data_IF_054841255214
#
_entry.id   IF_054841255214
#
_cell.length_a   1.000
_cell.length_b   1.000
_cell.length_c   1.000
_cell.angle_alpha   90.00
_cell.angle_beta   90.00
_cell.angle_gamma   90.00
#
_symmetry.space_group_name_H-M   'P 1'
#
loop_
_entity.id
_entity.type
_entity.pdbx_description
1 polymer ?
#
# COMPACT_ATOMS: atom_id res chain seq x y z
N UNK A 1 -12.57 -6.98 -3.82
CA UNK A 1 -13.36 -6.51 -4.76
C UNK A 1 -12.21 -5.67 -5.61
N UNK A 2 -12.00 -5.00 -6.18
CA UNK A 2 -11.32 -4.71 -7.06
C UNK A 2 -11.74 -2.57 -7.53
N UNK A 3 -11.88 -1.79 -6.84
CA UNK A 3 -12.81 -0.70 -7.66
C UNK A 3 -11.44 0.02 -8.53
N UNK A 4 -12.35 0.39 -9.48
CA UNK A 4 -11.16 0.89 -10.72
C UNK A 4 -10.75 2.22 -10.15
N UNK A 5 -9.67 2.62 -10.69
CA UNK A 5 -8.98 4.32 -10.31
C UNK A 5 -10.22 5.52 -10.42
N UNK A 6 -10.30 6.19 -9.53
CA UNK A 6 -11.21 7.27 -9.46
C UNK A 6 -10.09 8.53 -9.17
N UNK A 7 -11.39 9.51 -9.12
CA UNK A 7 -10.39 11.21 -9.15
C UNK A 7 -11.36 11.52 -7.79
N UNK A 8 -11.14 11.69 -6.61
CA UNK A 8 -11.49 12.68 -5.41
C UNK A 8 -10.93 13.63 -4.98
N UNK A 9 -12.04 15.09 -5.73
CA UNK A 9 -11.15 16.11 -5.62
C UNK A 9 -10.15 16.56 -6.87
N UNK A 10 -8.92 16.49 -6.01
CA UNK A 10 -7.82 16.29 -7.08
C UNK A 10 -6.60 15.24 -7.11
N UNK A 11 -7.27 14.35 -6.31
CA UNK A 11 -6.22 13.20 -6.00
C UNK A 11 -6.83 12.30 -6.88
N UNK A 12 -6.17 11.38 -7.32
CA UNK A 12 -5.99 9.68 -7.95
C UNK A 12 -6.27 8.73 -6.80
N UNK A 13 -7.38 7.87 -6.63
CA UNK A 13 -7.52 6.95 -5.81
C UNK A 13 -7.76 5.63 -6.29
N UNK A 14 -6.99 4.71 -5.99
CA UNK A 14 -6.58 3.59 -6.84
C UNK A 14 -6.76 2.35 -5.62
N UNK A 15 -6.59 1.36 -6.08
CA UNK A 15 -6.42 -0.37 -5.31
C UNK A 15 -5.44 -0.26 -5.21
N UNK A 16 -4.85 -0.40 -3.99
CA UNK A 16 -3.21 -1.18 -3.97
C UNK A 16 -3.37 -2.73 -3.84
N UNK A 17 -2.53 -3.18 -3.84
CA UNK A 17 -1.88 -4.74 -3.82
C UNK A 17 -1.12 -4.76 -2.87
N UNK A 18 -0.49 -5.32 -2.15
CA UNK A 18 1.01 -6.51 -1.58
C UNK A 18 0.69 -7.81 -2.03
N UNK A 19 1.93 -7.90 -3.27
CA UNK A 19 1.86 -9.12 -4.21
C UNK A 19 3.19 -9.75 -3.41
N UNK A 20 3.40 -10.86 -3.13
CA UNK A 20 4.20 -11.83 -2.70
C UNK A 20 4.93 -12.44 -3.85
N UNK A 21 6.52 -12.64 -3.89
CA UNK A 21 7.31 -12.88 -4.84
C UNK A 21 6.89 -14.07 -5.52
N UNK A 22 6.08 -14.65 -5.27
CA UNK A 22 5.48 -15.91 -5.93
C UNK A 22 4.72 -15.65 -6.59
N UNK A 23 3.69 -14.92 -6.02
CA UNK A 23 2.28 -14.27 -6.62
C UNK A 23 2.80 -13.51 -8.46
N UNK A 24 3.87 -12.59 -8.01
CA UNK A 24 4.26 -12.20 -9.07
C UNK A 24 4.85 -13.07 -10.20
N UNK A 25 5.50 -13.66 -9.76
CA UNK A 25 5.85 -14.64 -10.83
C UNK A 25 4.74 -15.49 -11.60
N UNK A 26 4.23 -16.04 -11.39
CA UNK A 26 2.57 -16.63 -11.69
C UNK A 26 2.16 -15.47 -12.69
N UNK A 27 1.73 -14.34 -12.24
CA UNK A 27 1.25 -12.71 -13.10
C UNK A 27 2.04 -13.18 -14.13
N UNK A 28 3.67 -13.63 -14.05
CA UNK A 28 4.06 -12.81 -15.13
C UNK A 28 4.98 -14.09 -16.17
N UNK A 29 4.03 -15.47 -15.79
CA UNK A 29 4.08 -16.58 -16.71
C UNK A 29 3.86 -16.61 -18.05
N UNK A 30 3.59 -15.68 -18.65
CA UNK A 30 3.40 -15.75 -20.05
C UNK A 30 4.36 -14.17 -20.73
N UNK A 31 5.00 -13.55 -19.33
CA UNK A 31 6.15 -12.67 -20.14
C UNK A 31 7.25 -13.27 -20.11
N UNK A 32 7.73 -13.71 -20.69
CA UNK A 32 9.35 -14.37 -20.10
C UNK A 32 10.38 -13.21 -20.16
N UNK A 33 10.23 -12.07 -20.77
CA UNK A 33 11.54 -10.76 -21.22
C UNK A 33 11.46 -10.14 -19.59
N UNK A 34 10.22 -10.70 -18.90
CA UNK A 34 10.17 -10.06 -17.13
C UNK A 34 10.76 -10.56 -16.17
N UNK A 35 11.02 -11.31 -17.03
CA UNK A 35 11.44 -12.81 -15.76
C UNK A 35 12.26 -12.38 -14.92
N UNK A 36 12.77 -11.77 -15.11
CA UNK A 36 14.40 -10.63 -13.83
C UNK A 36 13.41 -10.34 -12.86
N UNK A 37 12.22 -10.92 -12.66
CA UNK A 37 11.50 -10.55 -11.22
C UNK A 37 12.80 -10.73 -10.27
N UNK A 38 12.83 -9.40 -9.60
CA UNK A 38 13.75 -9.23 -8.41
C UNK A 38 12.88 -9.48 -7.01
N UNK A 39 13.70 -10.66 -6.49
CA UNK A 39 12.73 -11.52 -5.36
C UNK A 39 12.57 -9.79 -4.37
N UNK A 40 11.57 -10.39 -3.16
CA UNK A 40 11.25 -9.34 -2.56
C UNK A 40 9.89 -9.15 -2.68
N UNK A 41 8.90 -8.51 -1.76
CA UNK A 41 7.60 -8.04 -1.92
C UNK A 41 7.54 -6.49 -2.55
N UNK A 42 5.48 -7.05 -2.90
CA UNK A 42 5.68 -5.98 -4.08
C UNK A 42 4.55 -5.02 -3.54
N UNK A 43 4.97 -3.57 -4.05
CA UNK A 43 3.51 -3.11 -3.52
C UNK A 43 2.89 -2.15 -5.29
N UNK A 44 1.83 -2.67 -5.66
CA UNK A 44 1.35 -2.31 -6.65
C UNK A 44 -0.13 -1.57 -6.22
N UNK A 45 -0.40 -0.44 -7.52
CA UNK A 45 -0.48 0.82 -7.29
C UNK A 45 -0.71 1.50 -8.80
N UNK A 46 -1.67 2.47 -8.96
CA UNK A 46 -1.81 3.57 -9.93
C UNK A 46 -1.22 4.82 -9.54
N UNK A 47 -0.54 5.50 -10.36
CA UNK A 47 -0.29 6.89 -10.34
C UNK A 47 -0.71 7.65 -11.56
N UNK A 48 -0.67 8.62 -11.19
CA UNK A 48 -0.54 9.92 -12.76
C UNK A 48 0.14 9.32 -13.82
N UNK A 49 -0.21 9.97 -15.20
CA UNK A 49 0.37 9.82 -16.36
C UNK A 49 1.76 10.02 -16.18
N UNK A 50 1.17 11.80 -15.66
CA UNK A 50 2.51 12.45 -15.52
C UNK A 50 3.59 11.94 -14.50
N UNK A 51 3.65 11.76 -12.97
CA UNK A 51 3.96 11.24 -11.95
C UNK A 51 4.78 9.73 -12.62
N UNK A 52 3.76 9.14 -13.66
CA UNK A 52 4.76 8.25 -14.28
C UNK A 52 5.88 8.38 -15.28
N UNK A 53 5.53 9.22 -15.79
CA UNK A 53 6.62 10.16 -16.72
C UNK A 53 7.83 10.00 -16.07
N UNK A 54 7.40 11.17 -14.99
CA UNK A 54 8.46 11.17 -14.13
C UNK A 54 9.24 10.53 -13.25
N UNK A 55 8.70 9.24 -13.47
CA UNK A 55 9.28 7.53 -12.59
C UNK A 55 10.16 7.41 -13.39
N UNK A 56 9.83 7.37 -14.80
CA UNK A 56 10.44 6.60 -15.80
C UNK A 56 11.78 7.89 -16.31
N UNK A 57 11.97 9.14 -16.05
CA UNK A 57 12.75 10.12 -16.69
C UNK A 57 13.95 9.65 -15.95
N UNK A 58 13.54 9.17 -14.25
CA UNK A 58 14.23 9.92 -13.16
C UNK A 58 14.24 7.87 -13.31
N UNK A 59 14.48 7.16 -14.05
CA UNK A 59 14.84 6.13 -13.19
C UNK A 59 14.49 5.23 -11.94
N UNK A 60 13.39 5.64 -11.74
CA UNK A 60 12.72 5.25 -10.37
C UNK A 60 13.34 6.03 -9.49
N UNK A 61 14.14 7.24 -9.23
CA UNK A 61 14.50 8.17 -8.41
C UNK A 61 13.77 8.77 -7.53
N UNK A 62 13.40 8.40 -5.71
CA UNK A 62 12.41 9.53 -5.46
C UNK A 62 12.66 9.31 -4.21
N UNK A 63 12.20 10.23 -3.47
CA UNK A 63 12.50 10.10 -1.22
C UNK A 63 11.40 9.86 -1.19
N UNK A 64 11.50 8.68 -0.44
CA UNK A 64 10.05 7.98 0.34
C UNK A 64 10.50 7.88 1.41
N UNK A 65 9.12 7.95 2.38
CA UNK A 65 9.01 7.73 4.24
C UNK A 65 7.83 7.07 4.62
N UNK A 66 7.88 6.39 5.58
CA UNK A 66 6.72 5.73 5.91
C UNK A 66 5.92 6.94 7.40
N UNK A 67 5.04 6.91 7.69
CA UNK A 67 4.35 7.00 9.13
C UNK A 67 3.13 6.00 9.64
N UNK A 68 2.68 6.66 10.85
CA UNK A 68 1.55 5.40 10.98
C UNK A 68 0.04 6.87 11.72
N UNK A 69 -0.85 5.97 10.87
CA UNK A 69 -2.24 6.61 11.66
C UNK A 69 -2.76 5.88 12.28
N UNK A 70 -3.58 5.91 13.50
CA UNK A 70 -4.25 5.10 14.62
C UNK A 70 -5.42 5.23 14.34
N UNK A 71 -5.98 4.06 14.26
CA UNK A 71 -7.38 4.11 13.51
C UNK A 71 -8.48 3.11 15.19
N UNK A 72 -7.93 3.33 16.14
CA UNK A 72 -8.59 2.92 17.18
C UNK A 72 -9.12 1.83 16.97
N UNK A 73 -10.47 0.93 17.08
CA UNK A 73 -10.80 0.05 16.94
C UNK A 73 -10.90 -0.38 15.52
N UNK A 74 -11.03 0.07 14.27
CA UNK A 74 -11.15 0.11 12.95
C UNK A 74 -9.47 -0.20 12.44
N UNK A 75 -8.57 0.05 13.31
CA UNK A 75 -6.93 -0.99 12.87
C UNK A 75 -6.27 0.44 12.74
N UNK A 76 -5.06 0.22 12.90
CA UNK A 76 -4.05 1.05 12.94
C UNK A 76 -3.45 1.30 11.10
N UNK A 77 -3.06 1.98 10.54
CA UNK A 77 -2.92 2.23 9.18
C UNK A 77 -1.07 2.24 9.28
N UNK A 78 -0.35 2.13 8.18
CA UNK A 78 0.75 2.75 7.22
C UNK A 78 0.41 3.42 6.61
N UNK A 79 1.10 4.63 6.63
CA UNK A 79 1.33 5.38 5.36
C UNK A 79 2.60 5.79 4.99
N UNK A 80 2.84 4.69 3.50
CA UNK A 80 3.81 4.62 2.53
C UNK A 80 4.03 5.92 1.89
N UNK A 81 4.61 6.57 1.84
CA UNK A 81 4.84 7.78 0.96
C UNK A 81 6.20 7.90 -0.37
N UNK A 82 5.94 8.03 -1.59
CA UNK A 82 7.04 8.21 -2.35
C UNK A 82 7.07 9.80 -3.26
N UNK A 83 7.79 10.29 -3.43
CA UNK A 83 7.79 11.25 -3.87
C UNK A 83 8.71 12.11 -4.70
N UNK A 84 8.25 12.40 -5.99
CA UNK A 84 9.04 12.87 -7.01
C UNK A 84 8.65 14.21 -7.32
N UNK A 85 9.71 15.36 -7.22
CA UNK A 85 9.00 16.76 -7.83
C UNK A 85 8.04 17.29 -7.02
N UNK A 86 7.33 17.68 -7.19
CA UNK A 86 5.98 17.49 -7.04
C UNK A 86 4.92 16.64 -6.86
N UNK A 87 5.12 15.70 -7.75
CA UNK A 87 4.23 14.41 -7.26
C UNK A 87 4.28 13.33 -6.08
N UNK A 88 3.00 13.28 -5.53
CA UNK A 88 3.31 11.99 -4.45
C UNK A 88 2.42 11.14 -4.20
N UNK A 89 3.24 9.86 -4.46
CA UNK A 89 2.18 8.79 -4.14
C UNK A 89 1.99 7.98 -2.72
N UNK A 90 0.99 7.73 -2.84
CA UNK A 90 0.82 6.94 -1.10
C UNK A 90 -0.13 5.79 -0.70
N UNK A 91 0.89 4.39 -0.54
CA UNK A 91 0.15 3.42 -0.15
C UNK A 91 -0.63 3.04 0.91
N UNK A 92 -1.73 3.78 1.55
CA UNK A 92 -2.44 3.51 2.41
C UNK A 92 -2.51 1.72 2.98
N UNK A 93 -1.70 1.27 3.86
CA UNK A 93 -1.57 -0.23 4.33
C UNK A 93 -2.37 -0.53 5.71
N UNK A 94 -3.54 -1.20 5.78
CA UNK A 94 -4.06 -2.03 7.06
C UNK A 94 -2.71 -2.66 7.64
N UNK A 95 -2.03 -2.33 8.82
CA UNK A 95 -0.87 -2.60 9.71
C UNK A 95 -1.09 -3.59 10.69
N UNK A 96 -2.77 -4.86 10.00
CA UNK A 96 -3.26 -5.80 10.50
C UNK A 96 -3.56 -7.01 9.61
N UNK A 97 -3.13 -6.08 8.50
CA UNK A 97 -3.31 -7.46 7.06
C UNK A 97 -2.18 -8.00 7.24
N UNK A 98 -2.08 -9.26 7.48
CA UNK A 98 -1.02 -10.33 7.20
C UNK A 98 -0.16 -10.27 6.50
N UNK A 99 -0.67 -9.50 4.89
CA UNK A 99 0.39 -9.54 3.51
C UNK A 99 1.25 -8.48 3.94
N UNK A 100 0.45 -7.28 4.18
CA UNK A 100 1.21 -5.98 5.11
C UNK A 100 2.51 -6.07 6.16
N UNK A 101 2.08 -6.66 7.08
CA UNK A 101 2.78 -7.36 7.95
C UNK A 101 4.22 -7.96 7.79
N UNK A 102 4.03 -8.67 6.88
CA UNK A 102 5.04 -9.98 6.18
C UNK A 102 5.99 -8.82 5.39
N UNK A 103 4.84 -8.02 4.72
CA UNK A 103 6.36 -7.08 3.50
C UNK A 103 7.04 -6.14 4.72
N UNK A 104 6.34 -5.50 5.56
CA UNK A 104 7.04 -4.98 6.39
C UNK A 104 8.37 -5.77 7.16
N UNK A 105 8.50 -6.78 7.58
CA UNK A 105 9.42 -7.78 8.19
C UNK A 105 10.02 -7.75 7.06
N UNK A 106 9.83 -8.34 5.73
CA UNK A 106 11.56 -8.19 4.72
C UNK A 106 11.80 -7.52 4.88
N UNK A 107 11.50 -6.03 4.77
CA UNK A 107 11.80 -4.90 4.05
C UNK A 107 13.21 -4.30 5.53
N UNK A 108 13.74 -5.48 6.49
CA UNK A 108 15.03 -5.31 7.54
C UNK A 108 16.11 -5.87 6.15
N UNK A 109 16.12 -6.84 5.02
CA UNK A 109 17.02 -7.74 4.52
C UNK A 109 16.46 -7.19 2.97
N UNK A 110 15.52 -7.01 2.67
CA UNK A 110 15.29 -6.89 0.92
C UNK A 110 14.49 -5.37 0.61
N UNK A 111 14.90 -4.48 -0.32
CA UNK A 111 14.69 -3.13 -0.52
C UNK A 111 12.88 -3.89 -1.12
N UNK A 112 11.87 -2.87 -0.96
CA UNK A 112 10.40 -2.85 -1.58
C UNK A 112 10.80 -2.52 -3.20
N UNK A 113 9.83 -3.44 -3.56
CA UNK A 113 9.12 -3.52 -4.94
C UNK A 113 8.12 -2.79 -5.27
N UNK A 114 7.87 -1.52 -5.86
CA UNK A 114 6.88 -0.91 -6.41
C UNK A 114 6.70 -1.33 -7.72
N UNK A 115 5.42 -1.35 -7.78
CA UNK A 115 4.86 -2.04 -9.61
C UNK A 115 3.83 -0.67 -9.36
N UNK A 116 3.81 0.50 -10.38
CA UNK A 116 3.36 1.35 -10.44
C UNK A 116 2.55 1.31 -12.04
N UNK A 117 0.90 1.34 -12.27
CA UNK A 117 0.88 1.18 -13.68
C UNK A 117 0.64 2.97 -13.42
N UNK A 118 0.15 2.94 -14.84
CA UNK A 118 -0.11 4.21 -15.64
C UNK A 118 -1.30 3.96 -15.82
N UNK A 119 -1.69 5.12 -15.14
CA UNK A 119 -3.75 5.73 -15.29
C UNK A 119 -4.29 5.66 -16.59
N UNK A 120 -5.00 4.93 -16.48
CA UNK A 120 -5.66 4.27 -17.34
C UNK A 120 -5.09 3.54 -18.82
N UNK A 121 -3.81 2.62 -18.27
CA UNK A 121 -3.38 2.09 -19.77
C UNK A 121 -2.59 1.06 -19.13
N UNK A 122 -2.21 0.00 -19.89
CA UNK A 122 -1.94 -1.06 -19.83
C UNK A 122 -0.13 -1.00 -19.48
N UNK A 123 0.25 -0.12 -19.20
CA UNK A 123 1.76 0.29 -18.71
C UNK A 123 2.10 0.46 -17.66
N UNK A 124 3.51 -0.25 -16.35
CA UNK A 124 3.72 -0.16 -15.49
C UNK A 124 4.87 -0.06 -15.51
N UNK A 125 5.74 0.90 -14.56
CA UNK A 125 7.22 0.82 -14.00
C UNK A 125 7.21 -0.30 -12.66
N UNK A 126 8.53 -0.56 -12.79
CA UNK A 126 9.20 -1.27 -11.41
C UNK A 126 10.41 -0.90 -10.47
N UNK A 127 9.98 -0.20 -9.79
CA UNK A 127 10.81 0.95 -9.18
C UNK A 127 11.35 -0.18 -7.50
N UNK A 128 12.75 -0.32 -7.55
CA UNK A 128 13.49 -1.01 -6.10
C UNK A 128 13.81 -0.29 -5.41
N UNK A 129 13.28 0.16 -4.03
CA UNK A 129 13.97 1.17 -3.28
C UNK A 129 14.21 0.36 -2.00
N UNK A 130 15.31 1.06 -1.19
CA UNK A 130 15.39 0.66 0.07
C UNK A 130 14.80 1.53 0.96
N UNK A 131 13.99 1.50 2.10
CA UNK A 131 13.64 2.56 3.18
C UNK A 131 14.50 2.21 4.61
N UNK A 132 14.83 3.28 5.20
CA UNK A 132 15.64 3.11 6.52
C UNK A 132 15.18 2.25 7.50
N UNK A 133 15.60 1.23 7.94
CA UNK A 133 15.03 0.27 8.47
C UNK A 133 14.19 0.87 9.87
N UNK A 134 15.12 2.02 10.60
CA UNK A 134 14.89 3.06 11.73
C UNK A 134 13.02 3.60 11.56
N UNK A 135 12.13 3.55 10.13
CA UNK A 135 11.55 4.15 9.77
C UNK A 135 10.64 2.87 9.90
N UNK A 136 10.87 1.83 9.07
CA UNK A 136 10.04 0.53 9.03
C UNK A 136 9.57 0.06 10.09
N UNK A 137 10.50 -0.08 11.36
CA UNK A 137 10.56 -0.67 12.62
C UNK A 137 9.65 0.18 13.23
N UNK A 138 9.94 1.23 13.30
CA UNK A 138 8.98 1.96 14.16
C UNK A 138 6.91 2.06 13.52
N UNK A 139 6.73 2.01 12.22
CA UNK A 139 5.63 1.31 11.81
C UNK A 139 5.44 0.01 12.28
N UNK A 140 6.01 -0.91 12.27
CA UNK A 140 5.80 -2.33 12.81
C UNK A 140 5.62 -2.51 14.32
N UNK A 141 5.85 -1.97 15.55
CA UNK A 141 5.70 -1.53 16.17
C UNK A 141 3.92 -1.01 16.51
N UNK A 142 3.01 -0.90 15.45
CA UNK A 142 1.90 -0.46 15.28
C UNK A 142 1.20 -1.49 14.57
N UNK A 143 1.66 -2.52 14.17
CA UNK A 143 0.77 -3.65 13.78
C UNK A 143 -0.02 -4.65 14.81
N UNK A 144 -1.22 -5.02 14.69
CA UNK A 144 -2.31 -5.34 15.35
C UNK A 144 -2.67 -6.74 14.55
N UNK A 145 -3.23 -7.56 15.68
CA UNK A 145 -3.80 -9.15 15.50
C UNK A 145 -5.28 -8.82 14.44
N UNK A 146 -5.47 -9.23 13.84
CA UNK A 146 -7.52 -9.11 13.03
C UNK A 146 -7.58 -9.31 13.86
N UNK A 147 -7.49 -9.92 15.21
CA UNK A 147 -8.51 -10.10 16.45
C UNK A 147 -8.90 -8.70 17.30
N UNK A 148 -7.80 -7.89 17.12
CA UNK A 148 -7.65 -6.80 18.27
C UNK A 148 -8.74 -5.25 17.18
N UNK A 149 -9.13 -5.87 16.12
CA UNK A 149 -10.08 -4.60 15.24
C UNK A 149 -11.76 -5.02 15.39
N UNK A 150 -12.90 -4.17 14.97
CA UNK A 150 -14.29 -4.48 15.18
C UNK A 150 -14.56 -4.29 13.54
N UNK A 151 -14.47 -5.60 13.04
CA UNK A 151 -15.02 -5.99 11.11
C UNK A 151 -15.98 -4.59 10.73
N UNK A 152 -16.75 -4.32 11.72
CA UNK A 152 -17.69 -3.34 11.18
C UNK A 152 -17.66 -1.89 11.57
N UNK A 153 -16.65 -1.93 11.88
CA UNK A 153 -15.32 -0.64 12.02
C UNK A 153 -14.60 -0.29 10.92
N UNK A 154 -14.09 -1.74 10.12
CA UNK A 154 -12.98 -1.65 9.32
C UNK A 154 -13.00 -0.63 8.14
N UNK A 155 -14.51 -0.83 7.52
CA UNK A 155 -14.87 0.30 6.13
C UNK A 155 -15.14 1.83 6.78
N UNK A 156 -15.12 1.91 7.76
CA UNK A 156 -15.62 3.01 8.03
C UNK A 156 -14.30 4.13 8.33
N UNK A 157 -13.47 2.88 9.24
CA UNK A 157 -11.73 3.31 9.44
C UNK A 157 -11.20 3.29 8.27
N UNK A 158 -10.92 3.09 7.18
CA UNK A 158 -10.24 3.10 6.11
C UNK A 158 -10.71 3.86 5.39
N UNK A 159 -12.14 4.42 5.49
CA UNK A 159 -12.58 5.17 4.68
C UNK A 159 -11.77 7.31 5.17
N UNK A 160 -12.08 6.85 6.68
CA UNK A 160 -11.16 8.27 7.16
C UNK A 160 -9.81 8.07 7.44
N UNK A 161 -8.73 7.04 7.17
CA UNK A 161 -7.58 6.57 6.91
C UNK A 161 -7.33 7.47 5.66
N UNK A 162 -8.06 7.44 4.45
CA UNK A 162 -8.18 7.81 2.84
C UNK A 162 -8.31 8.79 2.82
N UNK A 163 -9.31 9.86 3.62
CA UNK A 163 -9.30 10.90 3.68
C UNK A 163 -8.31 12.12 4.29
N UNK A 164 -7.78 10.89 5.50
CA UNK A 164 -6.46 11.39 6.15
C UNK A 164 -5.61 11.75 5.08
N UNK A 165 -5.24 10.25 4.45
CA UNK A 165 -4.06 10.01 2.98
C UNK A 165 -4.08 10.95 2.39
N UNK A 166 -5.33 11.87 2.15
CA UNK A 166 -5.64 12.37 0.57
C UNK A 166 -4.93 13.81 1.23
N UNK A 167 -5.33 14.22 2.48
CA UNK A 167 -5.25 15.04 3.11
C UNK A 167 -3.89 15.46 3.99
N UNK A 168 -3.48 14.58 3.88
CA UNK A 168 -1.99 14.92 4.75
C UNK A 168 -0.87 15.70 3.89
N UNK A 169 -0.41 16.62 4.40
CA UNK A 169 0.64 17.47 4.01
C UNK A 169 1.83 16.57 3.17
N UNK A 170 2.77 17.57 2.84
CA UNK A 170 3.64 16.87 2.02
C UNK A 170 4.67 16.39 3.24
N UNK A 171 5.31 15.04 2.95
CA UNK A 171 5.88 14.28 3.67
C UNK A 171 7.73 15.07 4.11
N UNK A 172 7.79 15.82 4.91
CA UNK A 172 9.37 17.09 4.62
C UNK A 172 10.19 16.21 5.49
N UNK A 173 10.73 15.46 4.83
CA UNK A 173 12.04 14.60 4.47
C UNK A 173 13.00 15.02 4.59
N UNK A 174 13.60 15.32 2.99
CA UNK A 174 14.52 15.20 2.25
C UNK A 174 14.83 16.97 2.16
N UNK A 175 16.09 17.46 2.45
CA UNK A 175 16.27 18.96 2.25
C UNK A 175 16.41 19.41 0.38
N UNK A 176 15.34 20.46 0.25
CA UNK A 176 15.15 20.55 -1.53
C UNK A 176 13.68 19.80 -2.19
N UNK A 177 13.23 19.33 -1.25
CA UNK A 177 12.19 18.55 -1.88
C UNK A 177 10.92 19.45 -1.87
N UNK A 178 9.87 19.56 -3.17
CA UNK A 178 8.91 20.68 -3.16
C UNK A 178 7.62 20.22 -2.85
N UNK A 179 7.02 21.16 -2.25
CA UNK A 179 5.18 20.66 -1.96
C UNK A 179 5.08 19.80 -2.91
N UNK A 180 4.46 18.74 -2.64
CA UNK A 180 3.65 18.12 -3.51
C UNK A 180 2.61 19.17 -3.97
N UNK A 181 2.04 18.75 -5.33
CA UNK A 181 0.78 20.08 -5.89
C UNK A 181 -0.27 18.68 -6.85
N UNK A 182 0.48 17.42 -6.56
CA UNK A 182 -0.62 16.11 -7.53
C UNK A 182 -0.17 15.10 -6.52
N UNK A 183 -1.29 14.86 -6.16
CA UNK A 183 -1.31 13.54 -4.95
C UNK A 183 -1.68 12.51 -5.90
N UNK A 184 -1.64 10.52 -5.77
CA UNK A 184 -1.65 9.57 -5.69
C UNK A 184 -2.23 9.18 -4.75
N UNK A 185 -3.66 7.98 -4.53
CA UNK A 185 -3.32 7.30 -3.05
C UNK A 185 -3.37 5.46 -3.73
N UNK A 186 -2.93 4.79 -3.07
CA UNK A 186 -3.10 3.35 -3.39
C UNK A 186 -3.52 3.19 -2.03
N UNK A 187 -5.07 2.34 -2.28
CA UNK A 187 -5.24 1.74 -0.75
C UNK A 187 -5.23 0.33 -0.91
N UNK A 188 -4.60 -0.30 0.10
CA UNK A 188 -4.56 -2.06 0.22
C UNK A 188 -6.06 -2.30 1.31
N UNK A 189 -7.10 -2.79 0.63
CA UNK A 189 -7.96 -3.95 1.13
C UNK A 189 -7.13 -4.35 2.18
N UNK A 190 -8.00 -4.98 3.56
CA UNK A 190 -7.48 -5.95 4.30
C UNK A 190 -8.69 -7.16 4.10
N UNK A 191 -8.22 -7.69 3.20
CA UNK A 191 -9.62 -9.32 2.27
C UNK A 191 -8.57 -10.17 3.18
N UNK A 192 -7.87 -10.18 3.35
CA UNK A 192 -7.30 -11.66 4.53
C UNK A 192 -8.03 -11.79 5.62
N UNK A 193 -7.83 -9.93 6.66
CA UNK A 193 -8.72 -9.89 8.17
C UNK A 193 -9.63 -9.87 7.90
N UNK A 194 -10.55 -9.38 7.05
CA UNK A 194 -12.09 -10.03 7.07
C UNK A 194 -12.56 -11.18 6.52
N UNK A 195 -11.61 -12.08 5.76
CA UNK A 195 -12.51 -13.30 5.42
C UNK A 195 -11.65 -14.09 6.39
N UNK A 196 -10.90 -13.57 7.41
CA UNK A 196 -10.85 -14.77 8.81
C UNK A 196 -11.96 -14.74 9.52
N UNK A 197 -12.60 -13.52 9.59
CA UNK A 197 -13.20 -13.01 10.72
C UNK A 197 -14.66 -13.74 10.17
N UNK A 198 -15.11 -14.01 8.65
CA UNK A 198 -16.13 -14.35 8.32
C UNK A 198 -16.50 -15.83 8.44
N UNK A 199 -15.19 -16.19 8.47
CA UNK A 199 -14.82 -17.81 9.38
C UNK A 199 -15.20 -18.06 10.49
N UNK A 200 -14.05 -17.13 11.68
CA UNK A 200 -14.90 -17.19 12.86
C UNK A 200 -16.20 -17.00 13.10
N UNK A 201 -17.11 -15.79 12.75
CA UNK A 201 -18.20 -15.90 12.94
C UNK A 201 -19.24 -16.82 12.24
N UNK A 202 -18.88 -17.68 11.09
CA UNK A 202 -19.69 -18.73 10.74
C UNK A 202 -18.94 -20.25 11.52
N UNK A 203 -17.94 -20.20 12.33
CA UNK A 203 -17.89 -21.31 13.20
C UNK A 203 -18.70 -21.41 14.70
N UNK A 204 -19.21 -20.22 15.26
CA UNK A 204 -19.64 -20.06 16.33
C UNK A 204 -21.31 -20.24 15.85
N UNK A 205 -22.00 -20.03 14.93
CA UNK A 205 -22.84 -20.98 14.44
C UNK A 205 -23.63 -22.00 14.74
N UNK A 206 -22.49 -22.90 14.58
CA UNK A 206 -23.15 -24.32 14.32
C UNK A 206 -22.84 -25.16 15.74
N UNK A 207 -22.72 -24.38 16.97
CA UNK A 207 -22.73 -25.12 18.41
C UNK A 207 -24.11 -25.00 18.86
N UNK A 208 -25.05 -24.61 18.35
CA UNK A 208 -26.50 -24.74 18.73
C UNK A 208 -27.62 -25.80 18.18
N UNK A 209 -27.44 -26.65 17.97
CA UNK A 209 -28.32 -27.82 18.58
C UNK A 209 -27.84 -29.35 18.39
N UNK A 210 -28.37 -29.44 19.76
CA UNK A 210 -28.91 -31.06 20.12
C UNK A 210 -28.87 -30.73 22.06
#
# INVERSE_FOLDING_TARGET
>A
MFFEPLIIGDVLVSSGRVMRPEEVEESLVDRPAVRKVVGGWYLCGDVLREMFDALVGKQGDCAMQMTVFRGGSSGNYGLFAQQIGTFEHRFLLPLFEPSVIQLLESLQDEPVQLSLGRQDEDAAVLIRQQLPWSQVSEVLRFTQRASDIRVADVMSGGRRMLDTARTAGAFSGAPGTKRPTAVCVSFVLPDEALTAHVHLGGAATSKAVH
#
